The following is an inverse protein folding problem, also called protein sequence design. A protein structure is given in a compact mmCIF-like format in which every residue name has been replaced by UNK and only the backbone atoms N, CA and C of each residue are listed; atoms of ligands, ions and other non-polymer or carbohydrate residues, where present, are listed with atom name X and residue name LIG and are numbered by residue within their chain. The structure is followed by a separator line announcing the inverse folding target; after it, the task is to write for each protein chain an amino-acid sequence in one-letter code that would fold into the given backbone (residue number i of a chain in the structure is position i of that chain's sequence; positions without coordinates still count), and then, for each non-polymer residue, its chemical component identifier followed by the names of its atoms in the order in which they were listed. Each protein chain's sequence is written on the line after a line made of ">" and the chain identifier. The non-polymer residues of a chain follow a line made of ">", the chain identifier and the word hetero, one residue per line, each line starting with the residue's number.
data_IF_068184474188
#
_entry.id   IF_068184474188
#
_cell.length_a   1.000
_cell.length_b   1.000
_cell.length_c   1.000
_cell.angle_alpha   90.00
_cell.angle_beta   90.00
_cell.angle_gamma   90.00
#
_symmetry.space_group_name_H-M   'P 1'
#
loop_
_entity.id
_entity.type
_entity.pdbx_description
1 polymer ?
#
# COMPACT_ATOMS: atom_id res chain seq x y z
N UNK A 1 -2.12 -10.72 16.46
CA UNK A 1 -2.45 -11.80 15.20
C UNK A 1 -2.51 -10.83 14.20
N UNK A 2 -2.12 -11.41 12.89
CA UNK A 2 -1.54 -10.54 11.83
C UNK A 2 -3.43 -10.48 10.70
N UNK A 3 -3.62 -9.29 10.35
CA UNK A 3 -5.29 -9.24 9.49
C UNK A 3 -4.23 -10.06 8.29
N UNK A 4 -5.66 -10.33 7.47
CA UNK A 4 -5.46 -10.52 6.23
C UNK A 4 -5.29 -9.17 5.32
N UNK A 5 -4.58 -9.86 4.38
CA UNK A 5 -4.26 -8.57 3.19
C UNK A 5 -4.88 -9.07 2.21
N UNK A 6 -5.87 -8.45 1.46
CA UNK A 6 -6.39 -8.37 0.49
C UNK A 6 -6.54 -7.47 -0.65
N UNK A 7 -6.01 -7.52 -1.48
CA UNK A 7 -5.68 -6.68 -3.00
C UNK A 7 -6.83 -6.17 -3.67
N UNK A 8 -7.30 -4.86 -4.12
CA UNK A 8 -8.41 -5.37 -5.14
C UNK A 8 -7.98 -5.01 -6.83
N UNK A 9 -8.71 -5.06 -7.33
CA UNK A 9 -7.92 -5.23 -8.93
C UNK A 9 -7.27 -3.60 -9.19
N UNK A 10 -7.85 -2.69 -8.95
CA UNK A 10 -7.39 -1.25 -9.30
C UNK A 10 -5.91 -1.17 -8.39
N UNK A 11 -5.88 -1.85 -7.28
CA UNK A 11 -4.23 -2.14 -7.15
C UNK A 11 -3.06 -2.29 -7.52
N UNK A 12 -3.69 -3.30 -9.13
CA UNK A 12 -3.11 -4.16 -9.81
C UNK A 12 -2.83 -3.21 -11.28
N UNK A 13 -3.06 -1.96 -11.27
CA UNK A 13 -2.81 -1.19 -12.61
C UNK A 13 -1.39 -0.67 -13.26
N UNK A 14 -0.67 -0.65 -11.88
CA UNK A 14 0.80 -0.57 -12.41
C UNK A 14 1.35 -1.63 -12.24
N UNK A 15 1.16 -3.02 -12.57
CA UNK A 15 1.51 -4.09 -13.00
C UNK A 15 2.84 -4.57 -11.04
N UNK A 16 2.03 -3.98 -10.69
CA UNK A 16 3.20 -4.28 -9.23
C UNK A 16 2.68 -5.69 -8.63
N UNK A 17 3.21 -6.43 -8.88
CA UNK A 17 2.91 -7.87 -8.15
C UNK A 17 2.24 -7.52 -6.43
N UNK A 18 1.85 -8.79 -6.03
CA UNK A 18 1.40 -8.42 -4.90
C UNK A 18 2.63 -9.13 -3.91
N UNK A 19 2.99 -9.50 -3.99
CA UNK A 19 4.55 -10.52 -3.10
C UNK A 19 5.45 -9.00 -2.85
N UNK A 20 5.52 -8.07 -4.18
CA UNK A 20 6.53 -7.06 -3.86
C UNK A 20 5.67 -6.25 -2.93
N UNK A 21 4.15 -5.97 -2.92
CA UNK A 21 3.52 -5.26 -2.05
C UNK A 21 3.86 -5.72 -0.82
N UNK A 22 3.34 -6.79 -0.89
CA UNK A 22 3.65 -7.35 0.83
C UNK A 22 4.70 -7.43 1.33
N UNK A 23 5.87 -7.48 0.67
CA UNK A 23 7.32 -7.12 1.11
C UNK A 23 7.41 -5.86 1.73
N UNK A 24 6.65 -4.66 1.29
CA UNK A 24 6.95 -3.56 1.66
C UNK A 24 5.93 -3.89 3.01
N UNK A 25 4.54 -4.06 3.12
CA UNK A 25 3.76 -4.41 4.14
C UNK A 25 4.81 -4.59 5.15
N UNK A 26 5.14 -6.08 5.42
CA UNK A 26 5.59 -6.63 6.23
C UNK A 26 6.75 -5.94 6.47
N UNK A 27 7.83 -5.28 6.07
CA UNK A 27 8.79 -4.92 6.47
C UNK A 27 8.41 -3.24 6.59
N UNK A 28 7.56 -2.42 6.60
CA UNK A 28 7.63 -1.31 7.35
C UNK A 28 6.26 -1.02 8.28
N UNK A 29 6.27 0.03 8.92
CA UNK A 29 5.41 -0.02 9.73
C UNK A 29 4.38 1.56 8.89
N UNK A 30 3.03 1.19 9.04
CA UNK A 30 2.28 1.98 8.44
C UNK A 30 2.19 3.97 9.24
N UNK A 31 1.81 4.34 8.11
CA UNK A 31 1.27 5.88 8.84
C UNK A 31 -0.27 5.45 8.73
N UNK A 32 -1.16 5.55 10.08
CA UNK A 32 -2.39 5.47 10.17
C UNK A 32 -2.98 6.75 10.70
N UNK A 33 -4.02 7.23 9.73
CA UNK A 33 -5.09 7.91 9.60
C UNK A 33 -6.41 7.78 9.40
N UNK A 34 -7.68 8.99 10.41
CA UNK A 34 -8.75 8.34 10.58
C UNK A 34 -9.40 8.14 9.17
N UNK A 35 -10.33 7.46 9.11
CA UNK A 35 -11.15 7.27 7.24
C UNK A 35 -12.21 8.10 7.54
N UNK A 36 -13.55 7.56 6.90
CA UNK A 36 -14.57 8.41 6.80
C UNK A 36 -15.38 7.93 8.09
N UNK A 37 -14.94 7.06 8.85
CA UNK A 37 -16.05 6.84 9.96
C UNK A 37 -15.13 6.24 11.46
N UNK A 38 -15.42 6.04 12.32
CA UNK A 38 -14.87 5.72 13.35
C UNK A 38 -14.01 4.41 12.96
N UNK A 39 -15.00 3.21 12.34
CA UNK A 39 -14.55 1.65 12.17
C UNK A 39 -13.77 1.80 11.08
N UNK A 40 -13.20 2.48 10.34
CA UNK A 40 -12.75 2.52 9.41
C UNK A 40 -11.34 3.24 9.11
N UNK A 41 -9.95 2.82 9.12
CA UNK A 41 -8.73 3.66 9.40
C UNK A 41 -8.19 3.44 7.67
N UNK A 42 -7.25 4.59 7.42
CA UNK A 42 -6.19 4.51 6.24
C UNK A 42 -5.07 4.19 6.88
N UNK A 43 -4.14 3.56 5.95
CA UNK A 43 -3.25 3.08 6.37
C UNK A 43 -1.97 2.99 4.94
N UNK A 44 -0.75 4.10 5.27
CA UNK A 44 -0.26 4.07 4.28
C UNK A 44 1.02 3.53 4.31
N UNK A 45 1.88 2.81 3.34
CA UNK A 45 3.11 2.86 3.50
C UNK A 45 3.64 3.43 2.15
N UNK A 46 5.17 3.56 2.60
CA UNK A 46 6.23 3.29 1.83
C UNK A 46 7.99 2.91 2.09
N UNK A 47 8.11 2.46 1.31
CA UNK A 47 9.60 1.43 1.52
C UNK A 47 9.87 0.64 -0.12
N UNK A 48 11.27 0.18 0.25
CA UNK A 48 11.60 -0.40 -1.09
C UNK A 48 11.24 -1.81 -1.00
N UNK A 49 10.86 -2.54 -2.28
CA UNK A 49 10.30 -3.83 -2.24
C UNK A 49 11.41 -4.66 -2.14
N UNK A 50 11.35 -6.04 -2.59
CA UNK A 50 12.52 -7.18 -2.67
C UNK A 50 13.55 -6.77 -3.74
N UNK A 51 13.04 -5.77 -4.98
CA UNK A 51 13.48 -5.44 -6.08
C UNK A 51 14.33 -3.74 -5.95
N UNK A 52 14.37 -3.15 -5.03
CA UNK A 52 14.98 -2.41 -4.87
C UNK A 52 13.67 -1.14 -5.69
N UNK A 53 12.91 -1.26 -5.72
CA UNK A 53 12.36 -0.19 -5.93
C UNK A 53 11.05 0.29 -5.02
N UNK A 54 10.73 1.81 -4.77
CA UNK A 54 9.95 2.58 -3.93
C UNK A 54 9.02 2.62 -4.26
N UNK A 55 8.08 2.23 -3.22
CA UNK A 55 6.13 1.72 -3.31
C UNK A 55 6.02 2.43 -2.45
N UNK A 56 4.36 2.73 -2.99
CA UNK A 56 3.64 3.80 -2.10
C UNK A 56 2.41 2.67 -2.40
N UNK A 57 1.93 2.82 -1.01
CA UNK A 57 0.87 1.39 -0.59
C UNK A 57 0.00 2.49 -0.07
N UNK A 58 -1.43 2.39 -0.18
CA UNK A 58 -2.80 3.14 0.35
C UNK A 58 -3.37 1.55 0.84
N UNK A 59 -3.97 1.37 2.21
CA UNK A 59 -5.19 0.26 2.41
C UNK A 59 -6.24 0.90 3.26
N UNK A 60 -7.33 0.50 3.37
CA UNK A 60 -7.93 0.45 4.28
C UNK A 60 -7.94 -0.61 5.68
N UNK A 61 -8.20 -0.24 6.64
CA UNK A 61 -8.03 -1.39 8.04
C UNK A 61 -9.35 -1.63 8.31
N UNK A 62 -10.20 -3.02 8.25
CA UNK A 62 -11.23 -3.27 9.20
C UNK A 62 -10.53 -3.99 10.25
N UNK A 63 -11.56 -4.59 10.97
CA UNK A 63 -11.33 -5.27 11.92
C UNK A 63 -10.67 -6.89 11.81
N UNK A 64 -10.98 -7.48 10.57
CA UNK A 64 -10.19 -8.31 10.36
C UNK A 64 -9.31 -8.85 9.38
N UNK A 65 -9.44 -7.66 8.59
CA UNK A 65 -8.59 -7.53 7.22
C UNK A 65 -8.37 -6.18 6.84
N UNK A 66 -7.10 -5.96 5.90
CA UNK A 66 -6.95 -5.13 4.87
C UNK A 66 -6.97 -5.12 3.59
N UNK A 67 -7.66 -3.82 3.46
CA UNK A 67 -7.81 -3.80 1.64
C UNK A 67 -6.82 -3.08 1.16
N UNK A 68 -6.02 -3.67 0.49
CA UNK A 68 -4.97 -2.52 -0.58
C UNK A 68 -5.72 -2.17 -1.58
N UNK A 69 -5.63 -0.42 -1.41
CA UNK A 69 -6.68 -0.15 -2.53
C UNK A 69 -5.88 0.63 -3.56
N UNK A 70 -4.51 0.69 -3.69
CA UNK A 70 -3.21 1.50 -4.35
C UNK A 70 -2.06 0.95 -3.70
N UNK A 71 -1.32 0.56 -4.65
CA UNK A 71 0.27 0.55 -5.15
C UNK A 71 0.90 0.80 -6.22
N UNK A 72 1.45 1.75 -6.08
CA UNK A 72 2.34 2.67 -7.25
C UNK A 72 3.67 2.68 -6.65
N UNK A 73 4.86 3.20 -7.93
CA UNK A 73 5.73 3.27 -7.82
C UNK A 73 6.48 4.52 -7.53
N UNK A 74 6.98 4.75 -6.34
CA UNK A 74 7.08 6.21 -6.34
C UNK A 74 8.12 7.28 -7.13
N UNK A 75 9.16 6.33 -7.96
CA UNK A 75 9.73 6.76 -9.23
C UNK A 75 8.94 7.16 -9.79
N UNK A 76 7.81 6.54 -10.50
CA UNK A 76 6.46 7.27 -11.50
C UNK A 76 6.00 8.84 -11.25
N UNK A 77 5.70 8.48 -9.99
CA UNK A 77 4.81 9.87 -9.46
C UNK A 77 5.69 11.24 -9.64
N UNK A 78 7.31 10.99 -8.94
CA UNK A 78 8.30 11.86 -8.76
C UNK A 78 8.76 12.20 -10.44
N UNK A 79 8.85 11.20 -11.31
CA UNK A 79 9.54 12.02 -12.36
C UNK A 79 8.23 12.94 -13.33
N UNK A 80 7.09 12.36 -13.51
CA UNK A 80 5.99 13.15 -13.28
C UNK A 80 6.02 14.39 -12.77
N UNK A 81 6.60 15.00 -11.53
CA UNK A 81 6.58 15.74 -11.05
C UNK A 81 7.97 16.79 -11.65
N UNK A 82 8.92 16.39 -11.74
CA UNK A 82 10.05 16.75 -12.53
C UNK A 82 9.33 17.45 -13.65
N UNK A 83 8.75 16.95 -14.53
CA UNK A 83 8.38 17.63 -15.58
C UNK A 83 7.63 19.01 -16.21
#
# INVERSE_FOLDING_TARGET
>A
MKKNIRFIAIARKHKIGAAHARFVIENNKPIRTPGQNEFEHRLFWTGIDDRGLELEIAGVEFEDEILIIHVMPRNFRRGQENE
#
